data_IF_309522078671
#
_entry.id   IF_309522078671
#
_cell.length_a   1.000
_cell.length_b   1.000
_cell.length_c   1.000
_cell.angle_alpha   90.00
_cell.angle_beta   90.00
_cell.angle_gamma   90.00
#
_symmetry.space_group_name_H-M   'P 1'
#
loop_
_entity.id
_entity.type
_entity.pdbx_description
1 polymer ?
#
# COMPACT_ATOMS: atom_id res chain seq x y z
N UNK A 1 -4.61 0.93 -16.58
CA UNK A 1 -3.62 1.22 -15.77
C UNK A 1 -3.50 1.93 -14.87
N UNK A 2 -3.58 1.72 -13.44
CA UNK A 2 -3.58 2.54 -12.29
C UNK A 2 -2.17 3.19 -13.20
N UNK A 3 -2.33 4.95 -12.39
CA UNK A 3 -1.01 5.54 -12.52
C UNK A 3 -0.59 5.09 -11.34
N UNK A 4 1.23 5.40 -11.55
CA UNK A 4 2.21 4.87 -10.52
C UNK A 4 1.94 5.53 -9.53
N UNK A 5 2.39 5.83 -8.15
CA UNK A 5 2.92 6.64 -7.07
C UNK A 5 3.74 7.70 -7.54
N UNK A 6 4.78 6.63 -7.84
CA UNK A 6 6.01 8.14 -8.63
C UNK A 6 5.75 7.98 -9.89
N UNK A 7 5.29 7.65 -10.95
CA UNK A 7 4.97 8.19 -11.94
C UNK A 7 4.54 9.80 -12.05
N UNK A 8 5.04 10.92 -11.65
CA UNK A 8 5.32 12.28 -11.92
C UNK A 8 4.60 13.08 -13.26
N UNK A 9 5.59 14.22 -13.28
CA UNK A 9 5.23 14.81 -14.99
C UNK A 9 5.91 14.26 -16.32
N UNK A 10 6.55 12.58 -15.86
CA UNK A 10 7.72 12.42 -16.97
C UNK A 10 7.06 10.82 -17.26
N UNK A 11 7.18 10.52 -18.54
CA UNK A 11 6.48 9.12 -18.77
C UNK A 11 7.65 7.85 -18.25
N UNK A 12 7.27 6.92 -17.48
CA UNK A 12 8.44 6.07 -17.14
C UNK A 12 8.78 5.22 -18.03
N UNK A 13 10.25 4.62 -18.61
CA UNK A 13 10.63 4.32 -19.18
C UNK A 13 10.53 2.19 -18.78
N UNK A 14 10.24 1.61 -19.55
CA UNK A 14 9.72 0.39 -19.32
C UNK A 14 10.76 -0.73 -19.60
N UNK A 15 12.21 -0.41 -19.64
CA UNK A 15 12.93 -0.78 -19.64
C UNK A 15 13.50 -0.67 -18.37
N UNK A 16 13.63 0.41 -17.85
CA UNK A 16 14.02 0.63 -16.13
C UNK A 16 12.81 0.40 -15.75
N UNK A 17 11.76 0.14 -15.29
CA UNK A 17 10.51 0.01 -14.54
C UNK A 17 10.93 -1.78 -14.41
N UNK A 18 10.93 -2.58 -15.52
CA UNK A 18 11.06 -4.24 -15.58
C UNK A 18 12.60 -4.54 -14.82
N UNK A 19 13.59 -3.50 -15.14
CA UNK A 19 14.81 -3.84 -14.51
C UNK A 19 14.61 -3.11 -12.47
N UNK A 20 13.60 -2.44 -12.39
CA UNK A 20 13.87 -1.71 -10.93
C UNK A 20 12.51 -2.51 -9.82
N UNK A 21 11.86 -2.83 -11.00
CA UNK A 21 10.59 -3.80 -10.23
C UNK A 21 11.26 -5.34 -10.01
N UNK A 22 11.67 -5.38 -11.29
CA UNK A 22 12.50 -7.17 -11.04
C UNK A 22 11.77 -8.06 -10.27
N UNK A 23 11.90 -8.38 -9.40
CA UNK A 23 10.85 -9.21 -8.66
C UNK A 23 9.93 -8.76 -7.19
N UNK A 24 10.07 -7.52 -7.06
CA UNK A 24 9.58 -7.51 -5.64
C UNK A 24 8.08 -8.32 -5.35
N UNK A 25 7.77 -7.96 -6.92
CA UNK A 25 5.95 -8.88 -6.52
C UNK A 25 6.07 -10.34 -5.92
N UNK A 26 7.02 -10.59 -6.52
CA UNK A 26 7.47 -11.58 -5.42
C UNK A 26 7.91 -11.92 -4.12
N UNK A 27 8.65 -11.07 -3.98
CA UNK A 27 9.62 -11.17 -2.83
C UNK A 27 8.79 -10.23 -1.56
N UNK A 28 7.98 -9.27 -1.88
CA UNK A 28 7.39 -8.60 -0.88
C UNK A 28 6.57 -9.52 -0.09
N UNK A 29 5.89 -9.75 -1.02
CA UNK A 29 4.74 -10.86 -0.61
C UNK A 29 5.20 -11.39 1.30
N UNK A 30 6.47 -11.60 1.54
CA UNK A 30 7.45 -11.86 2.26
C UNK A 30 7.17 -10.63 3.25
N UNK A 31 6.92 -9.72 3.14
CA UNK A 31 7.24 -8.41 3.80
C UNK A 31 5.81 -8.14 4.12
N UNK A 32 4.73 -8.10 3.21
CA UNK A 32 3.41 -7.34 3.46
C UNK A 32 2.88 -7.40 4.70
N UNK A 33 2.85 -8.30 5.68
CA UNK A 33 2.40 -8.01 6.93
C UNK A 33 2.99 -7.22 7.66
N UNK A 34 4.48 -6.88 7.60
CA UNK A 34 5.47 -6.11 8.18
C UNK A 34 4.80 -4.48 7.95
N UNK A 35 4.96 -4.38 6.36
CA UNK A 35 4.39 -3.32 5.54
C UNK A 35 2.98 -2.63 6.27
N UNK A 36 1.91 -3.42 6.57
CA UNK A 36 0.99 -3.26 7.13
C UNK A 36 0.75 -2.92 8.59
N UNK A 37 1.35 -3.37 9.25
CA UNK A 37 1.59 -3.31 10.40
C UNK A 37 2.74 -1.92 10.42
N UNK A 38 3.74 -1.49 9.97
CA UNK A 38 4.55 -0.23 9.66
C UNK A 38 3.36 0.82 9.47
N UNK A 39 2.08 0.76 8.26
CA UNK A 39 1.39 1.85 8.00
C UNK A 39 0.65 1.64 9.03
N UNK A 40 -0.21 0.94 10.13
CA UNK A 40 -0.94 1.06 10.98
C UNK A 40 -0.06 1.70 12.36
N UNK A 41 1.22 1.94 12.43
CA UNK A 41 1.81 2.65 13.53
C UNK A 41 2.73 3.64 13.01
N UNK A 42 1.95 4.05 11.54
CA UNK A 42 2.47 5.13 11.16
C UNK A 42 1.39 6.59 11.07
N UNK A 43 -0.05 6.03 10.27
CA UNK A 43 -1.52 6.34 10.24
C UNK A 43 -1.84 6.86 12.14
N UNK A 44 -1.37 5.87 13.03
CA UNK A 44 -1.99 6.38 14.42
C UNK A 44 -0.63 7.26 14.65
N UNK A 45 0.33 7.49 14.38
CA UNK A 45 1.29 8.75 14.76
C UNK A 45 0.88 10.04 14.10
N UNK A 46 0.31 9.89 12.84
CA UNK A 46 -0.25 10.83 11.87
C UNK A 46 -1.05 11.56 12.67
N UNK A 47 -2.50 10.64 13.56
CA UNK A 47 -3.56 11.01 14.17
C UNK A 47 -2.91 11.67 16.06
N UNK A 48 -1.95 11.34 16.14
CA UNK A 48 -1.35 11.96 17.08
C UNK A 48 -0.74 13.71 17.05
N UNK A 49 -0.40 13.68 16.05
CA UNK A 49 0.16 15.13 15.61
C UNK A 49 -0.88 16.01 14.95
N UNK A 50 -2.47 15.47 14.50
CA UNK A 50 -3.10 16.03 13.90
C UNK A 50 -3.57 16.14 12.48
N UNK A 51 -2.67 15.25 11.43
CA UNK A 51 -2.61 15.41 10.45
C UNK A 51 -3.75 14.20 9.83
N UNK A 52 -4.18 13.47 10.69
CA UNK A 52 -5.17 12.48 10.64
C UNK A 52 -6.34 13.01 11.81
N UNK A 53 -7.90 13.14 11.43
CA UNK A 53 -9.02 13.28 12.35
C UNK A 53 -9.05 11.96 13.42
N UNK A 54 -9.68 11.14 13.88
CA UNK A 54 -10.07 10.40 15.07
C UNK A 54 -10.63 9.36 13.83
N UNK A 55 -11.60 9.75 13.10
CA UNK A 55 -12.78 9.30 12.52
C UNK A 55 -11.51 9.25 11.56
N UNK A 56 -10.77 9.28 10.56
CA UNK A 56 -10.16 8.61 9.26
C UNK A 56 -8.83 7.67 10.05
N UNK A 57 -8.60 8.14 11.39
CA UNK A 57 -7.77 6.61 11.63
C UNK A 57 -8.39 5.42 12.16
N UNK A 58 -9.47 5.39 12.68
CA UNK A 58 -10.73 4.37 12.79
C UNK A 58 -10.54 3.58 11.48
N UNK A 59 -11.21 4.47 10.73
CA UNK A 59 -11.12 3.97 9.04
C UNK A 59 -10.27 3.16 8.49
N UNK A 60 -9.19 3.93 8.55
CA UNK A 60 -7.96 3.26 8.05
C UNK A 60 -7.27 2.21 8.73
N UNK A 61 -7.46 2.70 10.13
CA UNK A 61 -6.73 0.80 11.31
C UNK A 61 -8.41 0.01 10.83
N UNK A 62 -9.32 0.05 10.79
CA UNK A 62 -10.17 -0.88 10.49
C UNK A 62 -10.00 -1.64 9.21
N UNK A 63 -9.52 -1.08 7.95
CA UNK A 63 -9.09 -1.44 6.75
C UNK A 63 -7.58 -2.07 6.41
N UNK A 64 -6.85 -1.51 7.26
CA UNK A 64 -5.57 -1.75 7.43
C UNK A 64 -5.46 -3.55 8.01
N UNK A 65 -6.29 -3.69 9.33
CA UNK A 65 -6.72 -4.90 9.98
C UNK A 65 -7.25 -6.13 8.96
N UNK A 66 -8.18 -5.70 7.81
CA UNK A 66 -8.60 -6.41 7.03
C UNK A 66 -7.64 -7.15 6.00
N UNK A 67 -6.68 -6.12 5.30
CA UNK A 67 -5.54 -6.21 4.20
C UNK A 67 -4.71 -7.39 5.34
N UNK A 68 -3.94 -7.19 6.67
CA UNK A 68 -3.36 -7.60 7.31
C UNK A 68 -4.04 -9.54 7.59
N UNK A 69 -5.02 -9.38 8.09
CA UNK A 69 -5.85 -10.61 8.10
C UNK A 69 -5.91 -11.35 6.29
N UNK A 70 -5.72 -10.66 5.65
CA UNK A 70 -5.73 -11.62 3.89
C UNK A 70 -4.25 -11.69 3.86
N UNK A 71 -3.52 -11.23 4.22
CA UNK A 71 -2.14 -11.50 4.17
C UNK A 71 -1.87 -12.53 4.68
N UNK A 72 -1.99 -13.00 6.17
CA UNK A 72 -1.97 -13.97 6.67
C UNK A 72 -2.86 -15.39 6.41
N UNK A 73 -3.44 -15.02 5.95
CA UNK A 73 -4.29 -16.13 5.15
C UNK A 73 -3.98 -16.75 3.66
N UNK A 74 -2.42 -15.80 2.86
CA UNK A 74 -1.70 -16.01 1.83
C UNK A 74 -2.73 -15.33 1.11
N UNK A 75 -3.73 -14.43 1.29
CA UNK A 75 -4.48 -14.35 0.18
C UNK A 75 -4.37 -13.20 -0.25
N UNK A 76 -3.06 -12.12 -0.25
CA UNK A 76 -2.75 -10.59 -0.56
C UNK A 76 -2.15 -11.31 -1.56
N UNK A 77 -1.97 -10.28 -2.51
CA UNK A 77 -1.35 -10.28 -4.10
C UNK A 77 -1.28 -8.77 -4.55
N UNK A 78 0.20 -8.92 -4.65
CA UNK A 78 0.39 -7.75 -5.35
C UNK A 78 0.01 -8.06 -7.04
N UNK A 79 -0.91 -6.92 -7.21
CA UNK A 79 -1.64 -6.87 -8.79
C UNK A 79 -0.74 -6.93 -9.91
N UNK A 80 -1.13 -7.32 -10.90
CA UNK A 80 -0.51 -6.49 -12.05
C UNK A 80 -0.40 -5.15 -12.57
N UNK A 81 0.71 -4.60 -12.78
CA UNK A 81 0.59 -3.23 -12.36
C UNK A 81 1.17 -2.47 -11.83
N UNK A 82 0.89 -2.69 -10.14
CA UNK A 82 1.38 -2.43 -8.93
C UNK A 82 3.19 -2.96 -9.09
N UNK A 83 3.85 -2.16 -8.08
CA UNK A 83 5.08 -2.35 -8.28
C UNK A 83 5.61 -3.27 -6.98
N UNK A 84 5.42 -2.88 -6.16
CA UNK A 84 5.41 -3.53 -5.04
C UNK A 84 4.33 -3.90 -3.73
N UNK A 85 5.09 -3.75 -2.40
CA UNK A 85 3.68 -4.01 -1.45
C UNK A 85 3.60 -2.75 -0.71
N UNK A 86 4.17 -1.42 -0.76
CA UNK A 86 3.26 -0.54 -0.35
C UNK A 86 2.53 0.55 -1.71
N UNK A 87 2.75 0.27 -2.31
CA UNK A 87 2.16 0.37 -3.35
C UNK A 87 0.63 -0.41 -3.66
N UNK A 88 0.48 -1.20 -3.34
CA UNK A 88 -0.52 -2.84 -3.51
C UNK A 88 -1.62 -1.72 -1.81
N UNK A 89 -0.77 -2.22 -0.66
CA UNK A 89 -2.10 -1.51 0.74
C UNK A 89 -2.28 -0.13 0.33
N UNK A 90 -1.51 0.86 -0.17
CA UNK A 90 -2.25 2.08 -0.63
C UNK A 90 -3.38 1.78 -1.41
N UNK A 91 -2.59 1.43 -2.72
CA UNK A 91 -4.21 1.17 -3.61
C UNK A 91 -5.64 0.48 -3.13
N UNK A 92 -5.05 -0.28 -2.24
CA UNK A 92 -6.52 -1.29 -1.49
C UNK A 92 -7.30 -0.14 -0.53
N UNK A 93 -6.25 1.06 0.13
CA UNK A 93 -7.00 1.54 1.14
C UNK A 93 -7.91 2.49 -0.02
N UNK A 94 -7.05 3.26 -0.92
CA UNK A 94 -7.79 4.08 -1.68
C UNK A 94 -8.85 3.71 -2.57
N UNK A 95 -9.37 2.42 -2.99
CA UNK A 95 -10.32 1.91 -3.92
C UNK A 95 -11.54 1.55 -2.67
N UNK A 96 -11.34 1.32 -1.52
CA UNK A 96 -11.82 1.42 -0.32
C UNK A 96 -12.68 2.93 0.73
N UNK A 97 -11.71 3.86 0.96
CA UNK A 97 -11.73 4.45 1.51
C UNK A 97 -12.10 5.89 0.69
N UNK A 98 -11.47 5.82 -0.48
CA UNK A 98 -11.41 7.17 -1.31
C UNK A 98 -10.14 8.10 -0.79
N UNK A 99 -10.49 9.12 -0.94
CA UNK A 99 -9.42 10.49 -0.27
C UNK A 99 -9.40 10.78 1.38
N UNK A 100 -10.52 10.01 2.09
CA UNK A 100 -9.79 9.96 3.69
C UNK A 100 -9.00 9.91 4.08
#
# INVERSE_FOLDING_TARGET
>A
MAQKLWEKSVQVNKDIERFTVGRDREMDLYLAKHDVLGSMAHITMLESIGLLTKEELEQLLAELKTIYASVERGEFIIEEGVEDVHSQVELMLTRRLGDV
#
